data_IF_518900448758
#
_entry.id   IF_518900448758
#
_cell.length_a   1.000
_cell.length_b   1.000
_cell.length_c   1.000
_cell.angle_alpha   90.00
_cell.angle_beta   90.00
_cell.angle_gamma   90.00
#
_symmetry.space_group_name_H-M   'P 1'
#
loop_
_entity.id
_entity.type
_entity.pdbx_description
1 polymer ?
#
# COMPACT_ATOMS: atom_id res chain seq x y z
N UNK A 1 -6.26 -12.29 21.73
CA UNK A 1 -6.67 -13.98 20.55
C UNK A 1 -6.22 -15.00 21.44
N UNK A 2 -7.02 -16.09 21.47
CA UNK A 2 -6.60 -17.37 21.91
C UNK A 2 -6.52 -18.07 20.52
N UNK A 3 -4.87 -18.85 21.14
CA UNK A 3 -4.37 -19.68 19.69
C UNK A 3 -5.24 -20.83 19.00
N UNK A 4 -6.12 -21.25 19.97
CA UNK A 4 -7.47 -21.98 19.33
C UNK A 4 -7.71 -21.35 18.22
N UNK A 5 -8.19 -20.34 18.42
CA UNK A 5 -9.33 -19.54 17.20
C UNK A 5 -8.88 -19.81 15.89
N UNK A 6 -7.30 -19.20 16.07
CA UNK A 6 -6.27 -19.13 14.93
C UNK A 6 -6.74 -20.43 13.86
N UNK A 7 -6.40 -21.73 14.77
CA UNK A 7 -6.37 -23.25 14.05
C UNK A 7 -7.68 -23.49 13.68
N UNK A 8 -9.05 -23.29 14.19
CA UNK A 8 -9.99 -23.67 13.49
C UNK A 8 -10.46 -22.72 11.75
N UNK A 9 -10.18 -21.13 12.40
CA UNK A 9 -10.10 -20.23 10.83
C UNK A 9 -9.18 -20.86 10.14
N UNK A 10 -7.71 -21.42 10.29
CA UNK A 10 -6.97 -22.23 9.33
C UNK A 10 -7.44 -22.67 8.51
N UNK A 11 -8.10 -23.93 9.30
CA UNK A 11 -8.68 -25.54 8.79
C UNK A 11 -10.01 -24.82 7.92
N UNK A 12 -10.67 -24.34 8.26
CA UNK A 12 -11.79 -23.62 8.04
C UNK A 12 -11.95 -23.25 6.49
N UNK A 13 -10.83 -22.50 6.36
CA UNK A 13 -10.15 -21.40 5.13
C UNK A 13 -9.59 -22.09 4.09
N UNK A 14 -8.67 -23.68 4.62
CA UNK A 14 -8.21 -24.85 3.84
C UNK A 14 -9.29 -25.35 3.03
N UNK A 15 -10.13 -25.38 3.38
CA UNK A 15 -11.61 -26.14 3.01
C UNK A 15 -12.59 -25.12 2.14
N UNK A 16 -12.18 -23.57 1.91
CA UNK A 16 -13.10 -22.86 1.27
C UNK A 16 -12.01 -22.73 -0.47
N UNK A 17 -13.15 -23.07 -1.72
CA UNK A 17 -12.54 -23.01 -2.97
C UNK A 17 -12.69 -21.36 -3.36
N UNK A 18 -11.61 -20.72 -3.50
CA UNK A 18 -11.70 -19.68 -4.36
C UNK A 18 -12.83 -19.49 -5.80
N UNK A 19 -13.95 -18.62 -5.86
CA UNK A 19 -14.43 -18.66 -6.97
C UNK A 19 -13.73 -18.23 -8.20
N UNK A 20 -12.80 -17.44 -7.93
CA UNK A 20 -11.73 -16.70 -9.06
C UNK A 20 -10.90 -17.98 -9.32
N UNK A 21 -10.31 -18.42 -9.29
CA UNK A 21 -9.01 -19.67 -9.36
C UNK A 21 -9.78 -20.52 -9.57
N UNK A 22 -10.60 -21.17 -8.72
CA UNK A 22 -10.91 -22.36 -8.41
C UNK A 22 -10.03 -23.22 -6.99
N UNK A 23 -9.19 -22.48 -7.17
CA UNK A 23 -7.94 -23.43 -5.88
C UNK A 23 -8.87 -22.91 -4.33
N UNK A 24 -8.28 -24.44 -3.25
CA UNK A 24 -8.18 -24.23 -2.41
C UNK A 24 -8.09 -23.57 -1.48
N UNK A 25 -8.32 -22.44 -0.26
CA UNK A 25 -7.48 -22.12 1.05
C UNK A 25 -8.01 -20.86 0.86
N UNK A 26 -9.00 -20.52 0.11
CA UNK A 26 -10.02 -19.07 -0.04
C UNK A 26 -10.44 -18.57 1.43
N UNK A 27 -9.41 -17.37 2.40
CA UNK A 27 -9.49 -17.18 3.54
C UNK A 27 -10.68 -15.55 3.61
N UNK A 28 -11.21 -15.15 2.22
CA UNK A 28 -11.62 -13.94 2.57
C UNK A 28 -13.05 -14.17 1.97
N UNK A 29 -14.10 -13.72 2.77
CA UNK A 29 -15.66 -14.50 2.61
C UNK A 29 -16.05 -13.03 2.20
N UNK A 30 -17.43 -12.99 1.21
CA UNK A 30 -18.37 -12.13 1.00
C UNK A 30 -18.56 -11.65 2.67
N UNK A 31 -19.22 -10.01 2.73
CA UNK A 31 -19.46 -9.84 4.11
C UNK A 31 -21.17 -10.01 3.52
N UNK A 32 -21.82 -9.57 2.30
CA UNK A 32 -23.23 -9.62 2.45
C UNK A 32 -24.21 -10.92 2.93
N UNK A 33 -25.09 -10.96 3.70
CA UNK A 33 -25.58 -11.57 3.93
C UNK A 33 -26.09 -12.82 3.47
N UNK A 34 -25.66 -13.90 3.40
CA UNK A 34 -26.28 -15.33 2.59
C UNK A 34 -25.62 -15.02 1.31
N UNK A 35 -24.20 -14.96 1.29
CA UNK A 35 -23.04 -14.57 -0.20
C UNK A 35 -22.18 -15.43 0.33
N UNK A 36 -21.99 -17.00 0.07
CA UNK A 36 -20.28 -17.98 0.59
C UNK A 36 -19.38 -17.85 -0.54
N UNK A 37 -19.97 -16.76 -1.18
CA UNK A 37 -18.70 -16.69 -2.30
C UNK A 37 -17.75 -16.03 -1.37
N UNK A 38 -16.21 -17.20 -1.76
CA UNK A 38 -14.88 -17.09 -1.23
C UNK A 38 -13.50 -16.73 -1.86
N UNK A 39 -12.68 -16.28 -1.87
CA UNK A 39 -11.40 -15.19 -2.28
C UNK A 39 -10.35 -15.14 -2.32
N UNK A 40 -9.34 -16.00 -2.55
CA UNK A 40 -7.86 -15.01 -2.40
C UNK A 40 -7.54 -13.78 -2.10
N UNK A 41 -7.33 -12.62 -1.30
CA UNK A 41 -6.65 -11.94 -1.96
C UNK A 41 -5.80 -11.50 -3.04
N UNK A 42 -5.45 -12.24 -3.63
CA UNK A 42 -4.27 -11.93 -4.83
C UNK A 42 -5.40 -12.24 -6.03
N UNK A 43 -6.60 -12.38 -5.87
CA UNK A 43 -7.80 -13.00 -6.79
C UNK A 43 -8.61 -11.76 -6.57
N UNK A 44 -8.30 -10.68 -5.98
CA UNK A 44 -9.33 -9.72 -5.83
C UNK A 44 -9.41 -9.00 -7.25
N UNK A 45 -8.38 -8.43 -7.46
CA UNK A 45 -7.96 -7.30 -8.64
C UNK A 45 -9.33 -8.18 -10.05
N UNK A 46 -8.97 -9.71 -10.12
CA UNK A 46 -9.03 -9.94 -11.60
C UNK A 46 -10.62 -10.61 -11.24
N UNK A 47 -11.02 -11.07 -9.64
CA UNK A 47 -12.26 -11.05 -9.48
C UNK A 47 -13.12 -10.06 -9.32
N UNK A 48 -12.57 -8.64 -9.50
CA UNK A 48 -13.47 -7.48 -9.12
C UNK A 48 -13.76 -7.23 -7.70
N UNK A 49 -13.32 -7.73 -6.82
CA UNK A 49 -13.74 -7.77 -5.72
C UNK A 49 -13.40 -6.54 -4.59
N UNK A 50 -14.20 -5.99 -3.78
CA UNK A 50 -13.66 -4.72 -2.65
C UNK A 50 -13.50 -5.27 -1.43
N UNK A 51 -12.26 -5.07 -1.18
CA UNK A 51 -11.74 -5.68 0.35
C UNK A 51 -11.55 -4.14 0.84
N UNK A 52 -12.06 -3.75 2.06
CA UNK A 52 -12.35 -2.65 2.72
C UNK A 52 -11.07 -2.41 3.68
N UNK A 53 -10.07 -1.93 3.70
CA UNK A 53 -8.75 -1.56 4.40
C UNK A 53 -8.83 -0.72 6.21
N UNK A 54 -10.53 -0.85 6.52
CA UNK A 54 -10.83 -0.07 7.89
C UNK A 54 -12.23 -0.47 8.66
N UNK A 55 -11.86 -0.06 9.57
CA UNK A 55 -13.23 -1.16 10.41
C UNK A 55 -12.97 -1.98 10.50
N UNK A 56 -14.30 -2.96 10.76
CA UNK A 56 -13.78 -4.23 10.45
C UNK A 56 -13.61 -5.03 9.38
N UNK A 57 -12.89 -4.56 8.72
CA UNK A 57 -11.85 -5.27 7.06
C UNK A 57 -12.91 -5.98 6.50
N UNK A 58 -14.27 -5.51 5.38
CA UNK A 58 -15.07 -6.04 4.92
C UNK A 58 -15.00 -6.29 3.31
N UNK A 59 -15.18 -7.61 3.02
CA UNK A 59 -15.02 -7.91 1.47
C UNK A 59 -16.04 -8.00 1.24
N UNK A 60 -15.99 -8.08 -0.38
CA UNK A 60 -17.21 -8.11 -1.06
C UNK A 60 -17.31 -8.56 -2.00
N UNK A 61 -17.54 -9.47 -2.75
CA UNK A 61 -17.47 -10.33 -4.20
C UNK A 61 -18.15 -9.12 -5.54
N UNK A 62 -17.77 -9.60 -6.24
CA UNK A 62 -18.65 -8.41 -8.01
C UNK A 62 -19.55 -8.35 -7.53
N UNK A 63 -20.56 -9.24 -7.36
CA UNK A 63 -22.49 -8.95 -7.26
C UNK A 63 -22.31 -7.86 -6.18
N UNK A 64 -21.66 -8.01 -4.82
CA UNK A 64 -22.19 -7.47 -3.48
C UNK A 64 -21.21 -6.08 -3.20
N UNK A 65 -20.04 -5.86 -4.18
CA UNK A 65 -19.08 -4.66 -3.83
C UNK A 65 -20.09 -3.40 -3.96
N UNK A 66 -19.25 -2.22 -3.19
CA UNK A 66 -19.70 -0.80 -3.23
C UNK A 66 -19.97 -0.52 -4.42
N UNK A 67 -21.00 0.61 -4.77
CA UNK A 67 -20.59 0.96 -6.28
C UNK A 67 -20.94 2.32 -6.01
N UNK A 68 -19.56 2.97 -7.01
CA UNK A 68 -20.39 5.09 -6.59
C UNK A 68 -21.36 5.43 -7.10
N UNK A 69 -22.19 6.09 -6.89
CA UNK A 69 -23.37 6.97 -7.40
C UNK A 69 -23.20 8.13 -8.12
N UNK A 70 -22.20 7.84 -9.29
CA UNK A 70 -21.88 8.67 -10.07
C UNK A 70 -22.47 8.75 -11.24
N UNK A 71 -23.03 9.70 -12.08
CA UNK A 71 -24.05 9.60 -13.33
C UNK A 71 -23.07 9.53 -14.56
N UNK A 72 -23.08 8.68 -15.33
CA UNK A 72 -22.12 8.51 -16.72
C UNK A 72 -21.70 10.12 -17.30
N UNK A 73 -20.76 10.30 -18.32
CA UNK A 73 -20.12 11.05 -19.20
C UNK A 73 -20.55 10.36 -20.22
N UNK A 74 -21.56 10.41 -21.06
CA UNK A 74 -21.61 10.70 -22.47
C UNK A 74 -21.17 11.56 -23.37
N UNK A 75 -20.12 11.71 -24.25
CA UNK A 75 -19.53 12.20 -24.88
C UNK A 75 -18.82 13.54 -24.12
N UNK A 76 -17.97 13.17 -23.39
CA UNK A 76 -17.17 14.25 -23.18
C UNK A 76 -15.35 13.37 -22.89
N UNK A 77 -14.20 13.91 -23.05
CA UNK A 77 -13.13 13.13 -23.48
C UNK A 77 -12.92 12.45 -21.90
N UNK A 78 -13.13 11.38 -21.95
CA UNK A 78 -13.20 10.67 -20.57
C UNK A 78 -11.76 10.20 -20.41
N UNK A 79 -10.76 10.98 -19.81
CA UNK A 79 -9.34 10.62 -19.77
C UNK A 79 -9.53 10.94 -17.99
N UNK A 80 -8.23 9.91 -18.13
CA UNK A 80 -7.57 10.03 -16.43
C UNK A 80 -6.91 10.79 -15.84
N UNK A 81 -7.27 11.87 -14.63
CA UNK A 81 -7.28 12.63 -14.64
C UNK A 81 -5.52 12.72 -13.75
N UNK A 82 -5.12 11.63 -13.84
CA UNK A 82 -3.54 10.98 -13.55
C UNK A 82 -2.46 10.63 -14.75
N UNK A 83 -2.65 9.82 -15.39
CA UNK A 83 -1.87 9.55 -16.71
C UNK A 83 -2.26 10.23 -17.65
N UNK A 84 -3.51 10.53 -17.59
CA UNK A 84 -4.25 11.17 -19.13
C UNK A 84 -4.66 10.48 -20.03
N UNK A 85 -4.36 9.00 -20.04
CA UNK A 85 -5.28 8.24 -21.01
C UNK A 85 -6.29 8.14 -20.74
N UNK A 86 -7.12 7.10 -21.97
CA UNK A 86 -8.20 7.08 -22.06
C UNK A 86 -8.75 5.82 -20.77
N UNK A 87 -10.30 6.27 -20.30
CA UNK A 87 -11.28 5.67 -19.37
C UNK A 87 -12.03 5.25 -20.02
N UNK A 88 -13.16 4.36 -19.33
CA UNK A 88 -14.53 3.60 -19.71
C UNK A 88 -15.35 5.21 -19.33
N UNK A 89 -16.06 5.28 -20.21
CA UNK A 89 -17.19 6.26 -19.78
C UNK A 89 -17.97 6.39 -18.91
N UNK A 90 -18.52 4.83 -18.05
CA UNK A 90 -19.07 4.32 -17.05
C UNK A 90 -18.17 4.76 -15.68
N UNK A 91 -18.89 4.83 -14.62
CA UNK A 91 -18.24 4.05 -13.68
C UNK A 91 -18.40 2.53 -13.72
N UNK A 92 -16.73 2.29 -13.22
CA UNK A 92 -16.90 0.69 -12.99
C UNK A 92 -16.52 0.46 -11.93
N UNK A 93 -15.93 -0.81 -11.53
CA UNK A 93 -14.44 -1.25 -10.93
C UNK A 93 -13.12 -0.91 -11.49
N UNK A 94 -13.33 -0.52 -12.58
CA UNK A 94 -11.45 -0.37 -13.46
C UNK A 94 -11.54 1.67 -13.31
N UNK A 95 -12.78 2.00 -13.45
CA UNK A 95 -13.18 3.32 -13.41
C UNK A 95 -13.95 4.30 -12.44
N UNK A 96 -12.90 4.90 -11.44
CA UNK A 96 -13.79 5.41 -10.72
C UNK A 96 -14.09 6.80 -10.81
N UNK A 97 -14.55 7.90 -9.94
CA UNK A 97 -14.81 9.27 -10.10
C UNK A 97 -14.56 9.87 -8.27
N UNK A 98 -14.28 11.31 -8.24
CA UNK A 98 -14.36 12.08 -7.48
C UNK A 98 -16.07 12.24 -6.91
N UNK A 99 -16.29 12.00 -6.01
CA UNK A 99 -17.76 12.27 -5.60
C UNK A 99 -18.30 13.88 -5.74
N UNK A 100 -17.10 14.48 -5.38
CA UNK A 100 -17.08 16.03 -5.14
C UNK A 100 -17.88 16.71 -6.04
N UNK A 101 -16.51 16.73 -6.86
CA UNK A 101 -16.44 17.78 -8.16
C UNK A 101 -17.11 17.02 -9.55
N UNK A 102 -17.22 15.91 -9.21
CA UNK A 102 -17.84 15.01 -10.34
C UNK A 102 -17.67 14.91 -11.89
N UNK A 103 -16.10 15.41 -12.25
CA UNK A 103 -15.24 16.24 -13.42
C UNK A 103 -14.06 14.29 -13.47
N UNK A 104 -13.40 14.64 -11.99
CA UNK A 104 -12.39 13.82 -12.31
C UNK A 104 -13.08 11.94 -12.53
N UNK A 105 -12.08 11.66 -13.53
CA UNK A 105 -12.38 9.92 -13.40
C UNK A 105 -10.81 9.99 -13.53
N UNK A 106 -10.68 8.44 -13.01
CA UNK A 106 -9.08 7.91 -12.66
C UNK A 106 -9.34 6.33 -13.34
N UNK A 107 -8.00 5.80 -13.86
CA UNK A 107 -8.11 4.42 -13.40
C UNK A 107 -7.88 3.77 -12.18
N UNK A 108 -8.63 2.93 -11.64
CA UNK A 108 -8.40 1.96 -10.11
C UNK A 108 -6.86 2.20 -10.00
N UNK A 109 -6.12 1.55 -10.79
CA UNK A 109 -4.62 1.23 -10.70
C UNK A 109 -4.11 2.81 -10.38
N UNK A 110 -4.32 3.98 -11.14
CA UNK A 110 -3.70 5.29 -10.96
C UNK A 110 -3.90 5.96 -9.82
N UNK A 111 -5.54 5.24 -9.04
CA UNK A 111 -5.93 5.87 -8.22
C UNK A 111 -5.25 5.25 -6.90
N UNK A 112 -4.84 4.18 -7.09
CA UNK A 112 -4.54 3.39 -5.88
C UNK A 112 -2.95 3.27 -5.71
N UNK A 113 -1.99 3.65 -6.77
CA UNK A 113 -1.04 4.47 -6.97
C UNK A 113 -0.85 5.40 -6.17
N UNK A 114 -1.59 6.94 -6.61
CA UNK A 114 -2.08 7.90 -5.72
C UNK A 114 -1.96 7.82 -4.45
N UNK A 115 -2.78 6.91 -4.08
CA UNK A 115 -2.98 6.60 -2.51
C UNK A 115 -1.89 6.05 -1.71
N UNK A 116 -1.24 5.22 -2.15
CA UNK A 116 -0.10 4.80 -1.57
C UNK A 116 1.64 5.17 -1.11
N UNK A 117 1.09 6.55 -2.43
CA UNK A 117 2.45 8.04 -2.34
C UNK A 117 1.71 8.57 -1.34
N UNK A 118 0.59 9.31 -1.53
CA UNK A 118 0.26 10.04 -0.97
C UNK A 118 -0.14 9.98 0.86
N UNK A 119 -0.69 8.51 0.98
CA UNK A 119 -0.76 8.70 2.48
C UNK A 119 -2.13 9.86 2.77
N UNK A 120 -1.52 10.25 4.01
CA UNK A 120 -2.51 10.90 4.64
C UNK A 120 -3.09 12.34 3.90
N UNK A 121 -1.92 12.59 2.75
CA UNK A 121 -2.47 14.13 2.15
C UNK A 121 -3.22 13.30 0.81
N UNK A 122 -3.62 12.43 0.87
CA UNK A 122 -4.28 11.69 -0.26
C UNK A 122 -5.34 12.76 -0.73
N UNK A 123 -5.85 13.69 -1.49
CA UNK A 123 -7.10 14.26 -2.10
C UNK A 123 -7.49 14.23 -3.56
N UNK A 124 -8.53 14.44 -3.88
CA UNK A 124 -8.93 14.38 -5.79
C UNK A 124 -7.41 15.48 -6.24
N UNK A 125 -7.01 15.15 -7.54
CA UNK A 125 -5.96 15.82 -7.72
C UNK A 125 -6.31 17.34 -8.70
N UNK A 126 -8.06 16.77 -8.90
CA UNK A 126 -8.21 17.88 -9.38
C UNK A 126 -9.47 19.00 -8.43
N UNK A 127 -10.04 18.55 -7.70
CA UNK A 127 -10.68 19.94 -6.93
C UNK A 127 -9.89 19.93 -5.48
N UNK A 128 -9.14 19.29 -5.32
CA UNK A 128 -8.45 19.16 -3.91
C UNK A 128 -9.00 18.67 -3.04
N UNK A 129 -10.16 18.57 -3.05
CA UNK A 129 -11.26 18.20 -1.84
C UNK A 129 -10.01 16.44 -1.21
N UNK A 130 -10.31 16.99 0.48
CA UNK A 130 -9.81 15.76 0.41
C UNK A 130 -10.98 14.63 1.41
N UNK A 131 -11.52 15.16 2.62
CA UNK A 131 -12.21 14.69 3.46
C UNK A 131 -13.60 12.73 2.40
N UNK A 132 -14.71 13.80 1.66
CA UNK A 132 -15.59 13.35 1.25
C UNK A 132 -14.72 12.39 -0.12
N UNK A 133 -13.77 12.79 -0.70
CA UNK A 133 -13.07 12.21 -1.51
C UNK A 133 -12.13 10.61 -1.18
N UNK A 134 -11.60 11.14 0.36
CA UNK A 134 -10.63 10.09 0.74
C UNK A 134 -12.07 8.73 1.64
N UNK A 135 -12.87 9.40 1.96
CA UNK A 135 -13.73 8.37 2.26
C UNK A 135 -14.44 7.24 1.09
N UNK A 136 -14.70 7.74 0.16
CA UNK A 136 -15.49 7.22 -0.91
C UNK A 136 -14.23 6.51 -1.67
N UNK A 137 -12.92 7.06 -1.92
CA UNK A 137 -12.24 5.82 -2.39
C UNK A 137 -11.20 4.25 -1.23
N UNK A 138 -11.74 4.94 -0.19
CA UNK A 138 -11.55 3.95 0.89
C UNK A 138 -12.71 2.67 1.05
N UNK A 139 -13.81 3.70 0.96
CA UNK A 139 -15.38 2.69 0.93
C UNK A 139 -15.03 1.56 -0.64
N UNK A 140 -14.70 2.18 -1.71
CA UNK A 140 -14.54 1.45 -3.06
C UNK A 140 -12.91 0.94 -3.12
N UNK A 141 -12.45 0.77 -1.78
CA UNK A 141 -11.06 -0.26 -1.64
C UNK A 141 -10.05 -0.11 -1.82
N UNK A 142 -9.54 1.27 -2.03
CA UNK A 142 -8.42 1.71 -2.19
C UNK A 142 -7.35 1.80 -0.64
N UNK A 143 -6.83 1.32 -1.04
CA UNK A 143 -5.91 1.15 0.10
C UNK A 143 -4.85 2.29 0.55
N UNK A 144 -4.87 3.21 1.54
CA UNK A 144 -3.52 3.59 1.84
C UNK A 144 -2.63 3.12 2.31
N UNK A 145 -1.27 3.91 2.05
CA UNK A 145 -0.03 4.01 3.19
C UNK A 145 -0.59 4.44 4.52
N UNK A 146 -0.06 3.03 5.96
CA UNK A 146 0.31 3.69 6.87
C UNK A 146 1.51 4.33 7.21
N UNK A 147 2.24 4.27 6.62
CA UNK A 147 3.46 5.30 6.31
C UNK A 147 3.00 6.84 6.03
N UNK A 148 3.80 7.29 7.02
CA UNK A 148 3.40 9.04 6.92
C UNK A 148 4.19 9.22 5.74
N UNK A 149 3.52 10.71 5.37
CA UNK A 149 3.87 11.20 3.87
C UNK A 149 6.16 11.34 4.32
N UNK A 150 6.53 11.31 3.62
CA UNK A 150 7.87 11.32 3.01
C UNK A 150 8.89 12.65 3.23
N UNK A 151 8.09 13.49 3.29
CA UNK A 151 8.13 15.12 3.45
C UNK A 151 7.68 15.64 5.08
N UNK A 152 7.08 15.33 5.40
CA UNK A 152 6.73 15.26 6.89
C UNK A 152 7.48 14.68 7.94
N UNK A 153 8.56 14.28 7.24
CA UNK A 153 10.33 13.57 8.32
C UNK A 153 10.78 15.10 8.35
N UNK A 154 10.15 15.79 7.94
CA UNK A 154 11.39 17.31 8.44
C UNK A 154 11.14 18.34 8.67
N UNK A 155 9.35 17.85 10.25
CA UNK A 155 9.06 18.79 11.15
C UNK A 155 8.60 18.68 12.34
N UNK A 156 8.89 17.30 12.86
CA UNK A 156 8.43 17.04 14.00
C UNK A 156 9.92 16.10 14.80
N UNK A 157 11.11 16.67 14.91
CA UNK A 157 11.97 15.72 15.55
C UNK A 157 11.61 15.80 16.57
N UNK A 158 10.91 14.68 17.44
CA UNK A 158 11.12 14.65 18.72
C UNK A 158 12.20 13.46 19.07
N UNK A 159 13.09 13.66 20.21
CA UNK A 159 14.55 12.46 20.41
C UNK A 159 14.01 11.25 20.62
N UNK A 160 13.27 10.37 19.67
CA UNK A 160 12.78 9.09 19.99
C UNK A 160 13.13 8.24 18.82
N UNK A 161 13.40 8.31 17.70
CA UNK A 161 13.77 7.43 16.87
C UNK A 161 15.57 7.55 16.83
N UNK A 162 16.56 7.23 17.88
CA UNK A 162 17.40 6.68 17.50
C UNK A 162 18.23 5.60 16.15
N UNK A 163 17.65 6.54 15.16
CA UNK A 163 18.52 6.01 13.80
C UNK A 163 19.78 4.94 14.49
N UNK A 164 19.46 3.46 13.98
CA UNK A 164 20.99 2.74 14.72
C UNK A 164 22.07 3.45 14.09
N UNK A 165 23.27 3.73 15.09
CA UNK A 165 24.09 4.93 14.56
C UNK A 165 25.54 3.99 14.35
N UNK A 166 25.49 3.05 14.41
CA UNK A 166 26.83 1.85 14.41
C UNK A 166 27.12 1.00 13.25
N UNK A 167 28.04 0.64 13.25
CA UNK A 167 28.77 -0.21 12.09
C UNK A 167 28.76 -1.55 13.03
N UNK A 168 27.77 -2.41 11.99
CA UNK A 168 27.24 -4.27 12.93
C UNK A 168 28.32 -5.01 11.87
N UNK A 169 29.25 -4.46 10.67
CA UNK A 169 30.82 -5.47 10.23
C UNK A 169 31.02 -6.14 10.86
N UNK A 170 31.34 -7.52 10.68
CA UNK A 170 32.21 -8.37 11.51
C UNK A 170 33.26 -7.70 11.92
N UNK A 171 33.96 -6.97 10.95
CA UNK A 171 35.62 -6.51 11.23
C UNK A 171 34.97 -4.70 10.71
N UNK A 172 34.90 -3.92 11.38
CA UNK A 172 35.18 -2.33 11.16
C UNK A 172 36.54 -1.54 10.80
N UNK A 173 36.53 -0.87 9.65
CA UNK A 173 37.50 -0.36 8.88
C UNK A 173 37.42 0.78 9.21
N UNK A 174 36.47 1.43 9.83
CA UNK A 174 36.67 3.03 10.16
C UNK A 174 37.81 3.38 11.62
N UNK A 175 38.62 4.34 10.98
CA UNK A 175 39.61 4.94 11.92
C UNK A 175 38.94 5.57 12.86
N UNK A 176 38.00 5.96 12.93
CA UNK A 176 37.00 6.67 13.95
C UNK A 176 35.95 5.74 14.91
N UNK A 177 36.22 4.81 14.45
CA UNK A 177 35.39 3.44 15.18
C UNK A 177 34.23 3.44 14.71
N UNK A 178 33.01 2.32 15.27
CA UNK A 178 31.97 2.11 14.88
C UNK A 178 30.98 3.01 15.20
N UNK A 179 31.10 4.13 15.93
CA UNK A 179 29.88 5.31 15.87
C UNK A 179 30.29 6.18 15.21
N UNK A 180 31.20 6.74 14.31
CA UNK A 180 32.01 7.61 13.27
C UNK A 180 30.70 7.35 12.43
N UNK A 181 30.15 8.43 11.33
CA UNK A 181 29.29 8.39 10.33
C UNK A 181 29.43 9.64 10.16
N UNK A 182 30.16 9.60 8.49
CA UNK A 182 30.40 10.62 7.63
C UNK A 182 28.88 10.42 6.75
N UNK A 183 28.76 11.82 6.38
CA UNK A 183 27.65 12.76 5.78
C UNK A 183 27.61 11.66 4.30
N UNK A 184 28.77 11.84 3.59
CA UNK A 184 28.92 11.41 2.28
C UNK A 184 30.88 10.51 2.57
N UNK A 185 30.63 9.87 1.83
CA UNK A 185 32.73 9.39 1.35
C UNK A 185 32.32 7.85 2.40
N UNK A 186 33.64 7.49 1.97
CA UNK A 186 33.88 5.58 2.56
C UNK A 186 33.58 5.47 3.77
N UNK A 187 32.94 6.43 4.78
CA UNK A 187 32.92 6.04 6.49
C UNK A 187 31.33 6.42 6.33
N UNK A 188 30.35 6.75 5.26
CA UNK A 188 29.11 7.14 5.40
C UNK A 188 28.65 5.49 5.83
N UNK A 189 27.44 5.77 6.99
CA UNK A 189 26.73 4.56 7.43
C UNK A 189 25.14 4.11 6.57
N UNK A 190 25.52 3.31 5.94
CA UNK A 190 24.73 2.46 5.27
C UNK A 190 23.23 1.53 5.85
N UNK A 191 21.88 1.72 6.36
CA UNK A 191 21.20 1.03 7.11
C UNK A 191 20.61 -0.24 6.34
N UNK A 192 20.09 -1.12 7.21
CA UNK A 192 19.44 -2.32 5.93
C UNK A 192 18.89 -1.86 5.33
N UNK A 193 18.01 -1.50 4.04
CA UNK A 193 16.89 -1.49 3.28
C UNK A 193 15.22 -1.82 3.68
N UNK A 194 15.65 -3.43 4.69
CA UNK A 194 14.24 -3.90 5.31
C UNK A 194 14.01 -3.50 6.73
N UNK A 195 14.83 -4.07 7.48
CA UNK A 195 14.82 -3.91 9.07
C UNK A 195 15.13 -2.54 9.12
N UNK A 196 16.33 -1.69 8.47
CA UNK A 196 16.75 -0.41 9.38
C UNK A 196 17.32 -0.63 11.29
N UNK A 197 17.72 -2.00 11.23
CA UNK A 197 17.73 -2.60 12.70
C UNK A 197 19.86 -2.70 12.65
N UNK A 198 20.28 -2.96 11.38
CA UNK A 198 21.42 -3.08 11.20
C UNK A 198 21.94 -2.31 10.22
N UNK A 199 23.62 -1.60 10.42
CA UNK A 199 23.92 -0.69 9.89
C UNK A 199 25.67 -1.02 9.35
N UNK A 200 25.95 -0.82 8.06
CA UNK A 200 27.54 -0.59 7.76
C UNK A 200 28.09 0.57 7.01
N UNK A 201 29.26 0.63 7.15
CA UNK A 201 29.81 1.61 6.60
C UNK A 201 30.42 1.14 5.22
N UNK A 202 30.21 2.08 4.00
CA UNK A 202 30.18 1.83 2.74
C UNK A 202 31.49 0.67 2.41
N UNK A 203 32.60 1.22 2.81
CA UNK A 203 33.69 0.53 2.56
C UNK A 203 34.00 -0.97 3.52
N UNK A 204 32.98 -1.24 4.51
CA UNK A 204 33.10 -2.07 5.59
C UNK A 204 32.36 -3.16 4.97
N UNK A 205 31.42 -2.89 3.59
CA UNK A 205 30.55 -3.73 3.09
C UNK A 205 30.92 -4.14 1.40
N UNK A 206 32.30 -3.17 1.28
CA UNK A 206 32.27 -3.13 0.00
C UNK A 206 31.66 -2.26 -1.00
N UNK A 207 30.83 -1.94 -0.35
CA UNK A 207 29.38 -0.77 -1.11
C UNK A 207 29.55 -0.02 -2.35
N UNK A 208 29.52 -0.01 -3.65
CA UNK A 208 30.50 0.33 -4.45
C UNK A 208 29.39 1.75 -4.75
N UNK A 209 30.18 3.16 -5.65
CA UNK A 209 29.56 4.07 -5.44
C UNK A 209 28.18 4.38 -6.34
N UNK A 210 28.10 3.56 -6.80
CA UNK A 210 26.49 3.12 -7.43
C UNK A 210 25.48 2.23 -6.63
N UNK A 211 26.06 2.18 -5.36
CA UNK A 211 24.79 1.51 -4.98
C UNK A 211 23.85 2.27 -4.29
N UNK A 212 22.72 2.19 -4.46
CA UNK A 212 21.34 2.79 -3.95
C UNK A 212 20.76 2.32 -2.63
N UNK A 213 20.48 0.72 -2.58
CA UNK A 213 20.64 0.06 -1.00
C UNK A 213 21.52 -1.20 -0.86
N UNK A 214 21.28 -1.41 0.09
CA UNK A 214 22.28 -2.56 1.88
C UNK A 214 21.29 -3.57 2.56
N UNK A 215 21.12 -4.78 2.55
CA UNK A 215 20.70 -5.59 3.04
C UNK A 215 21.52 -6.36 3.93
N UNK A 216 21.04 -6.13 5.09
CA UNK A 216 22.08 -7.24 6.39
C UNK A 216 22.06 -8.94 5.80
N UNK A 217 22.90 -9.46 6.36
CA UNK A 217 22.12 -10.67 6.19
C UNK A 217 21.61 -12.13 7.15
N UNK A 218 20.69 -11.31 7.74
CA UNK A 218 19.52 -11.37 8.83
C UNK A 218 18.53 -11.36 7.85
N UNK A 219 17.94 -10.46 7.32
CA UNK A 219 17.18 -10.59 6.23
C UNK A 219 16.89 -11.18 4.98
#
# INVERSE_FOLDING_TARGET
FLVGDTRRIIREAAMKSCFVCCKMGATITCCETGCDRTFHLPCAPEGQCVTQYFGAYRSFCWEHRPQQALQPRPNQDNTCSICLDTVEDNISYKTMGCPVCRDARFHRHCIQRLALHSGTGFRCPRCLNQEPFLMEMLVMGIRLSKRPLSWQRDREVGPSDQRHGRCDAATCLCPGGREQAEADGPWQLWLCSSCAAEGTHRLCSSLGNSTCSWECSTC
#
